data_IF_137577527486
#
_entry.id   IF_137577527486
#
_cell.length_a   1.000
_cell.length_b   1.000
_cell.length_c   1.000
_cell.angle_alpha   90.00
_cell.angle_beta   90.00
_cell.angle_gamma   90.00
#
_symmetry.space_group_name_H-M   'P 1'
#
loop_
_entity.id
_entity.type
_entity.pdbx_description
1 polymer ?
#
# COMPACT_ATOMS: atom_id res chain seq x y z
N UNK A 1 34.18 28.91 -22.15
CA UNK A 1 34.74 27.58 -21.51
C UNK A 1 33.35 27.08 -20.94
N UNK A 2 33.48 25.69 -21.21
CA UNK A 2 32.01 24.94 -20.62
C UNK A 2 32.61 23.91 -19.51
N UNK A 3 32.11 24.49 -18.84
CA UNK A 3 32.36 23.16 -17.79
C UNK A 3 31.18 22.20 -17.35
N UNK A 4 32.60 21.03 -17.53
CA UNK A 4 32.06 19.56 -17.49
C UNK A 4 31.30 19.27 -16.12
N UNK A 5 30.29 19.67 -15.55
CA UNK A 5 29.85 19.25 -14.53
C UNK A 5 29.81 17.40 -14.66
N UNK A 6 31.04 16.76 -14.36
CA UNK A 6 30.53 15.44 -14.21
C UNK A 6 30.08 15.13 -12.79
N UNK A 7 28.42 14.79 -13.20
CA UNK A 7 27.38 14.84 -12.06
C UNK A 7 28.33 12.76 -11.90
N UNK A 8 28.37 12.30 -10.54
CA UNK A 8 29.38 11.18 -10.43
C UNK A 8 27.76 10.37 -10.59
N UNK A 9 27.94 9.66 -11.81
CA UNK A 9 26.86 8.05 -12.16
C UNK A 9 26.72 7.62 -11.00
N UNK A 10 25.86 7.51 -10.42
CA UNK A 10 25.63 6.06 -9.26
C UNK A 10 24.79 5.29 -10.22
N UNK A 11 25.23 3.96 -10.09
CA UNK A 11 24.74 2.80 -11.07
C UNK A 11 23.28 2.92 -10.81
N UNK A 12 22.79 3.10 -12.33
CA UNK A 12 21.09 3.41 -12.38
C UNK A 12 20.70 2.07 -12.53
N UNK A 13 20.04 1.78 -11.52
CA UNK A 13 19.19 0.60 -11.55
C UNK A 13 18.19 0.26 -12.94
N UNK A 14 18.17 -0.67 -13.57
CA UNK A 14 17.57 -0.60 -14.57
C UNK A 14 15.52 -0.46 -14.16
N UNK A 15 15.07 0.26 -14.51
CA UNK A 15 13.69 0.52 -14.27
C UNK A 15 12.76 -0.78 -14.29
N UNK A 16 12.77 -1.96 -15.49
CA UNK A 16 12.04 -2.94 -14.90
C UNK A 16 12.44 -3.72 -14.01
N UNK A 17 13.14 -3.45 -12.96
CA UNK A 17 13.67 -4.39 -11.80
C UNK A 17 12.83 -3.56 -10.83
N UNK A 18 12.15 -2.53 -10.47
CA UNK A 18 11.48 -1.68 -9.52
C UNK A 18 10.08 -1.15 -9.83
N UNK A 19 9.74 -1.07 -10.77
CA UNK A 19 8.91 -0.43 -11.63
C UNK A 19 7.34 -1.10 -11.02
N UNK A 20 7.56 -2.45 -12.01
CA UNK A 20 6.55 -3.40 -11.66
C UNK A 20 6.08 -3.39 -10.03
N UNK A 21 7.42 -4.33 -9.38
CA UNK A 21 7.31 -4.14 -8.00
C UNK A 21 6.80 -3.20 -7.27
N UNK A 22 6.92 -1.89 -7.43
CA UNK A 22 6.82 -0.68 -6.44
C UNK A 22 5.13 -0.06 -7.22
N UNK A 23 4.87 -0.24 -8.30
CA UNK A 23 3.67 -0.50 -8.98
C UNK A 23 2.39 -1.58 -8.32
N UNK A 24 3.34 -3.03 -7.85
CA UNK A 24 2.30 -4.13 -7.27
C UNK A 24 1.96 -3.96 -5.75
N UNK A 25 3.19 -3.55 -5.16
CA UNK A 25 3.25 -2.80 -3.66
C UNK A 25 2.26 -1.47 -3.31
N UNK A 26 2.19 -0.65 -4.28
CA UNK A 26 1.00 0.03 -4.11
C UNK A 26 -0.66 -0.40 -4.49
N UNK A 27 -0.66 -1.47 -5.21
CA UNK A 27 -2.34 -1.75 -5.31
C UNK A 27 -2.94 -2.70 -4.37
N UNK A 28 -1.27 -3.37 -3.55
CA UNK A 28 -1.98 -4.86 -2.98
C UNK A 28 -2.44 -3.85 -1.60
N UNK A 29 -2.39 -3.11 -0.49
CA UNK A 29 -2.97 -2.49 0.23
C UNK A 29 -4.14 -1.84 0.18
N UNK A 30 -4.22 -1.43 -0.89
CA UNK A 30 -5.48 -0.39 -1.32
C UNK A 30 -6.55 -1.16 -1.91
N UNK A 31 -6.41 -2.87 -2.16
CA UNK A 31 -7.14 -3.71 -2.34
C UNK A 31 -7.55 -4.41 -1.49
N UNK A 32 -6.54 -5.12 -0.58
CA UNK A 32 -6.43 -5.37 0.49
C UNK A 32 -7.57 -5.14 1.52
N UNK A 33 -7.44 -3.27 1.84
CA UNK A 33 -8.26 -2.53 2.44
C UNK A 33 -9.95 -2.92 2.08
N UNK A 34 -10.02 -2.48 0.84
CA UNK A 34 -10.85 -1.85 0.29
C UNK A 34 -11.95 -3.20 -0.43
N UNK A 35 -11.57 -4.37 -0.58
CA UNK A 35 -12.31 -5.22 -0.89
C UNK A 35 -11.98 -6.64 -0.67
N UNK A 36 -10.86 -6.63 0.06
CA UNK A 36 -10.32 -8.10 0.25
C UNK A 36 -11.39 -8.47 2.00
N UNK A 37 -10.83 -7.31 2.74
CA UNK A 37 -11.03 -7.23 4.34
C UNK A 37 -12.73 -7.30 4.60
N UNK A 38 -13.64 -6.75 2.86
CA UNK A 38 -15.34 -6.78 3.01
C UNK A 38 -15.69 -8.03 3.09
N UNK A 39 -14.58 -8.68 2.17
CA UNK A 39 -15.24 -10.10 2.08
C UNK A 39 -14.97 -11.08 4.01
N UNK A 40 -13.62 -11.20 4.33
CA UNK A 40 -12.88 -11.32 5.60
C UNK A 40 -14.68 -10.73 6.56
N UNK A 41 -14.56 -9.62 6.62
CA UNK A 41 -15.96 -9.15 7.48
C UNK A 41 -16.94 -9.59 7.31
N UNK A 42 -17.64 -9.83 6.29
CA UNK A 42 -18.67 -10.31 5.95
C UNK A 42 -18.70 -11.96 6.62
N UNK A 43 -17.99 -13.07 5.93
CA UNK A 43 -17.62 -14.46 6.45
C UNK A 43 -17.45 -14.18 8.01
N UNK A 44 -16.67 -13.40 8.51
CA UNK A 44 -16.84 -13.58 9.77
C UNK A 44 -18.36 -12.51 10.73
N UNK A 45 -19.59 -11.96 10.21
CA UNK A 45 -20.69 -12.13 10.43
C UNK A 45 -20.56 -10.69 10.54
N UNK A 46 -20.08 -9.68 10.65
CA UNK A 46 -20.15 -8.23 10.59
C UNK A 46 -21.33 -7.88 9.46
N UNK A 47 -21.60 -6.69 9.74
CA UNK A 47 -23.23 -6.00 9.30
C UNK A 47 -22.52 -5.65 8.07
N UNK A 48 -23.85 -5.15 7.07
CA UNK A 48 -23.15 -4.85 5.76
C UNK A 48 -23.13 -3.41 5.98
N UNK A 49 -23.55 -2.75 6.98
CA UNK A 49 -23.52 -1.27 7.44
C UNK A 49 -22.50 -1.12 8.13
N UNK A 50 -22.01 -1.51 9.17
CA UNK A 50 -20.49 -1.46 9.44
C UNK A 50 -19.49 -1.43 8.61
N UNK A 51 -19.42 -2.86 7.68
CA UNK A 51 -18.55 -2.94 6.97
C UNK A 51 -18.43 -1.30 6.14
N UNK A 52 -19.82 -0.85 5.18
CA UNK A 52 -19.93 -0.22 4.40
C UNK A 52 -19.24 1.39 5.20
N UNK A 53 -19.69 1.99 6.80
CA UNK A 53 -19.28 2.47 6.76
C UNK A 53 -17.81 2.48 7.16
N UNK A 54 -17.60 1.94 7.97
CA UNK A 54 -15.60 1.77 8.44
C UNK A 54 -14.94 1.94 7.32
N UNK A 55 -14.82 0.96 5.98
CA UNK A 55 -14.17 0.82 4.65
C UNK A 55 -14.33 2.41 3.99
N UNK A 56 -15.38 2.99 4.14
CA UNK A 56 -15.40 3.89 3.59
C UNK A 56 -14.60 4.91 4.42
N UNK A 57 -14.85 5.15 5.91
CA UNK A 57 -14.00 6.12 6.37
C UNK A 57 -12.50 6.33 6.59
N UNK A 58 -12.10 4.97 6.46
CA UNK A 58 -10.55 4.40 6.10
C UNK A 58 -9.87 4.39 4.38
N UNK A 59 -10.76 4.86 3.63
CA UNK A 59 -10.24 5.49 2.39
C UNK A 59 -10.16 6.62 2.63
N UNK A 60 -10.15 6.93 2.84
CA UNK A 60 -10.30 8.81 3.58
C UNK A 60 -8.71 9.53 2.60
N UNK A 61 -7.60 8.77 3.52
CA UNK A 61 -6.52 8.88 3.07
C UNK A 61 -5.77 9.19 2.19
N UNK A 62 -6.46 8.33 1.24
CA UNK A 62 -6.18 8.16 -0.43
C UNK A 62 -6.59 9.41 -0.96
N UNK A 63 -7.79 9.83 -0.63
CA UNK A 63 -8.44 11.29 -1.17
C UNK A 63 -7.66 12.43 -0.93
N UNK A 64 -7.25 12.68 0.70
CA UNK A 64 -6.68 13.64 1.27
C UNK A 64 -5.06 13.75 1.41
N UNK A 65 -4.43 12.54 0.39
CA UNK A 65 -3.15 12.14 0.73
C UNK A 65 -2.38 13.76 0.19
N UNK A 66 -3.26 14.38 -0.77
CA UNK A 66 -2.48 16.12 -1.32
C UNK A 66 -2.11 16.86 0.60
N UNK A 67 -2.96 16.80 0.95
CA UNK A 67 -2.82 17.63 2.47
C UNK A 67 -1.08 17.38 3.40
N UNK A 68 -0.68 16.49 3.57
CA UNK A 68 0.48 15.85 3.47
C UNK A 68 1.90 15.61 2.15
N UNK A 69 1.21 15.79 1.65
CA UNK A 69 2.27 15.44 0.26
C UNK A 69 3.25 16.57 -0.05
N UNK A 70 3.07 17.70 0.61
CA UNK A 70 4.10 18.31 0.61
C UNK A 70 5.63 18.41 1.42
N UNK A 71 4.78 18.14 2.41
CA UNK A 71 5.88 17.37 3.62
C UNK A 71 6.73 16.61 3.48
N UNK A 72 6.10 15.69 2.81
CA UNK A 72 7.25 14.57 2.58
C UNK A 72 8.33 15.11 1.45
N UNK A 73 8.51 15.83 0.79
CA UNK A 73 9.69 16.89 0.09
C UNK A 73 10.38 17.28 1.46
N UNK A 74 10.18 17.84 2.21
CA UNK A 74 11.23 18.50 3.21
C UNK A 74 12.28 17.38 4.30
N UNK A 75 11.60 15.92 4.16
CA UNK A 75 11.71 15.32 5.80
C UNK A 75 12.38 13.97 4.81
N UNK A 76 13.52 13.12 4.66
CA UNK A 76 13.89 12.07 3.99
C UNK A 76 14.06 12.27 2.55
N UNK A 77 14.32 11.08 1.95
CA UNK A 77 14.72 10.75 0.40
C UNK A 77 12.80 9.90 0.49
N UNK A 78 12.79 10.13 -1.11
CA UNK A 78 11.45 9.31 -1.57
C UNK A 78 11.58 7.59 -1.19
N UNK A 79 12.51 7.59 -1.21
CA UNK A 79 12.99 6.00 -1.30
C UNK A 79 13.13 5.63 0.22
N UNK A 80 13.49 5.97 0.85
CA UNK A 80 13.13 6.05 2.80
C UNK A 80 11.48 5.41 3.02
N UNK A 81 10.43 6.76 2.38
CA UNK A 81 9.23 6.80 2.54
C UNK A 81 8.56 5.28 2.35
N UNK A 82 8.93 4.92 0.75
CA UNK A 82 8.45 3.88 0.08
C UNK A 82 9.16 2.70 1.15
N UNK A 83 10.29 2.37 1.55
CA UNK A 83 10.39 1.65 2.00
C UNK A 83 10.07 1.24 3.45
N UNK A 84 9.68 2.40 4.37
CA UNK A 84 9.24 2.09 5.81
C UNK A 84 7.56 1.97 5.42
N UNK A 85 7.11 2.70 4.60
CA UNK A 85 5.35 2.23 4.32
C UNK A 85 4.74 1.00 3.90
N UNK A 86 5.70 0.55 2.89
CA UNK A 86 5.98 -1.23 2.48
C UNK A 86 6.15 -2.33 3.82
N UNK A 87 7.69 -1.53 4.47
CA UNK A 87 7.33 -2.49 5.77
C UNK A 87 6.67 -2.74 6.81
N UNK A 88 6.12 -1.17 7.20
CA UNK A 88 4.82 -0.79 7.86
C UNK A 88 3.58 -1.53 7.50
N UNK A 89 3.34 -1.66 6.37
CA UNK A 89 2.29 -1.90 6.45
C UNK A 89 2.25 -3.39 6.12
N UNK A 90 3.52 -4.02 5.91
CA UNK A 90 3.66 -5.64 5.79
C UNK A 90 3.42 -5.88 7.39
N UNK A 91 4.17 -5.52 8.54
CA UNK A 91 4.11 -6.03 9.89
C UNK A 91 2.19 -5.63 10.32
N UNK A 92 1.78 -4.48 10.15
CA UNK A 92 0.33 -3.95 10.48
C UNK A 92 -0.64 -4.99 9.63
N UNK A 93 -0.44 -6.07 8.32
CA UNK A 93 -1.26 -6.79 8.02
C UNK A 93 -1.04 -8.27 8.91
N UNK A 94 0.30 -8.36 9.50
CA UNK A 94 0.16 -9.38 10.63
C UNK A 94 -0.27 -9.08 11.30
N UNK A 95 -0.56 -7.77 11.81
CA UNK A 95 -1.23 -7.55 12.96
C UNK A 95 -3.27 -7.86 13.06
N UNK A 96 -3.35 -7.79 11.04
CA UNK A 96 -4.96 -7.76 10.88
C UNK A 96 -5.03 -9.57 11.08
N UNK A 97 -4.23 -10.38 10.38
CA UNK A 97 -3.95 -11.74 10.60
C UNK A 97 -3.86 -12.06 12.04
N UNK A 98 -3.08 -11.45 13.27
CA UNK A 98 -3.19 -12.09 14.51
C UNK A 98 -4.70 -11.27 15.24
N UNK A 99 -5.13 -10.21 14.79
CA UNK A 99 -6.44 -10.25 15.44
C UNK A 99 -7.42 -11.06 15.31
N UNK A 100 -7.40 -11.71 14.14
CA UNK A 100 -8.35 -12.63 14.06
C UNK A 100 -8.64 -13.79 14.96
N UNK A 101 -7.73 -14.03 16.34
CA UNK A 101 -7.78 -14.67 17.33
C UNK A 101 -8.44 -14.05 18.70
N UNK A 102 -9.27 -12.74 18.51
CA UNK A 102 -9.68 -12.33 19.54
C UNK A 102 -11.16 -12.19 19.18
N UNK A 103 -11.97 -11.94 20.32
CA UNK A 103 -13.59 -11.91 19.88
C UNK A 103 -13.27 -10.10 19.41
N UNK A 104 -12.53 -9.25 19.63
CA UNK A 104 -12.63 -7.79 19.71
C UNK A 104 -11.74 -7.45 17.53
N UNK A 105 -11.76 -8.70 16.98
CA UNK A 105 -10.81 -8.58 16.22
C UNK A 105 -11.27 -7.20 14.83
N UNK A 106 -12.66 -7.36 14.82
CA UNK A 106 -12.86 -6.23 13.96
C UNK A 106 -12.66 -4.62 14.48
N UNK A 107 -12.90 -4.30 15.75
CA UNK A 107 -12.18 -3.04 16.56
C UNK A 107 -10.72 -2.60 15.73
N UNK A 108 -9.71 -3.77 16.01
CA UNK A 108 -7.98 -3.87 16.16
C UNK A 108 -7.92 -4.31 14.35
N UNK A 109 -8.70 -4.91 13.92
CA UNK A 109 -8.74 -4.89 11.93
C UNK A 109 -8.97 -3.37 11.44
N UNK A 110 -10.11 -3.08 11.92
CA UNK A 110 -10.14 -1.22 11.35
C UNK A 110 -9.32 -0.33 11.83
N UNK A 111 -9.16 -0.45 12.98
CA UNK A 111 -8.06 0.88 13.82
C UNK A 111 -6.45 0.17 12.91
N UNK A 112 -6.26 -1.14 13.36
CA UNK A 112 -4.77 -1.21 12.38
C UNK A 112 -4.67 -0.76 10.44
N UNK A 113 -6.13 -1.08 10.05
CA UNK A 113 -6.03 -0.99 8.44
C UNK A 113 -6.03 0.64 8.21
N UNK A 114 -6.69 1.51 9.33
CA UNK A 114 -7.00 3.07 9.25
C UNK A 114 -5.64 3.74 9.19
N UNK A 115 -4.58 2.84 10.17
CA UNK A 115 -3.03 3.08 9.59
C UNK A 115 -2.18 2.59 8.72
N UNK A 116 -2.71 1.82 7.70
CA UNK A 116 -2.09 0.63 6.49
C UNK A 116 -2.57 1.90 5.71
N UNK A 117 -4.16 2.65 5.71
CA UNK A 117 -4.34 3.68 4.63
C UNK A 117 -3.65 4.51 4.53
N UNK A 118 -3.17 5.45 5.98
CA UNK A 118 -2.23 6.36 5.59
C UNK A 118 -0.20 5.96 5.04
N UNK A 119 -0.39 5.04 5.69
CA UNK A 119 1.02 4.08 4.91
C UNK A 119 0.59 4.15 3.81
N UNK A 120 -0.49 3.18 3.36
CA UNK A 120 -0.39 3.67 1.70
C UNK A 120 -0.59 4.38 0.82
N UNK A 121 -1.24 5.41 1.11
CA UNK A 121 -1.42 6.86 0.60
C UNK A 121 0.12 7.83 0.49
N UNK A 122 0.75 7.22 1.68
CA UNK A 122 2.06 8.17 1.62
C UNK A 122 3.20 7.46 0.89
N UNK A 123 2.94 6.20 0.56
CA UNK A 123 3.49 5.35 -0.34
C UNK A 123 3.50 5.26 -2.08
N UNK A 124 2.32 5.85 -2.13
CA UNK A 124 1.75 6.05 -3.31
C UNK A 124 2.72 7.86 -3.48
N UNK A 125 2.31 8.58 -3.27
CA UNK A 125 3.13 9.75 -3.09
C UNK A 125 4.28 9.55 -3.30
N UNK A 126 5.23 8.83 -2.45
CA UNK A 126 6.79 8.45 -2.06
C UNK A 126 7.42 7.83 -3.95
N UNK A 127 6.37 6.75 -4.42
CA UNK A 127 6.64 5.67 -5.30
C UNK A 127 6.07 6.60 -6.53
N UNK A 128 4.65 7.16 -6.57
CA UNK A 128 5.26 8.26 -7.94
C UNK A 128 6.42 9.53 -7.89
N UNK A 129 6.72 9.96 -6.56
CA UNK A 129 8.08 10.68 -6.51
C UNK A 129 9.45 10.04 -7.11
N UNK A 130 9.40 9.03 -6.56
CA UNK A 130 10.58 8.16 -7.16
C UNK A 130 10.85 8.14 -8.65
N UNK A 131 9.55 7.18 -9.03
CA UNK A 131 9.49 7.43 -10.38
C UNK A 131 9.33 8.81 -11.49
N UNK A 132 8.83 9.70 -10.96
CA UNK A 132 9.33 10.94 -11.54
C UNK A 132 10.51 11.66 -11.50
N UNK A 133 11.63 11.17 -10.35
CA UNK A 133 12.85 11.67 -9.86
C UNK A 133 13.88 10.83 -10.97
N UNK A 134 13.92 9.73 -10.79
CA UNK A 134 14.51 9.17 -11.10
C UNK A 134 14.68 8.48 -12.91
N UNK A 135 13.60 8.74 -13.48
CA UNK A 135 13.14 8.56 -15.60
C UNK A 135 13.26 9.71 -15.52
N UNK A 136 13.97 10.01 -17.04
CA UNK A 136 13.78 10.83 -17.76
C UNK A 136 12.34 10.56 -18.49
N UNK A 137 11.84 12.27 -19.27
CA UNK A 137 10.51 11.67 -20.39
C UNK A 137 10.45 10.30 -20.92
N UNK A 138 11.44 10.11 -21.72
CA UNK A 138 10.95 8.90 -22.94
C UNK A 138 11.41 7.69 -21.62
N UNK A 139 11.55 7.15 -20.30
CA UNK A 139 11.77 6.24 -19.67
C UNK A 139 10.09 6.25 -18.93
N UNK A 140 9.56 7.95 -18.58
CA UNK A 140 8.19 7.72 -17.90
C UNK A 140 7.13 7.16 -19.28
N UNK A 141 7.37 7.44 -20.30
CA UNK A 141 6.70 7.67 -21.45
C UNK A 141 6.15 5.70 -21.76
N UNK A 142 7.50 5.16 -21.41
CA UNK A 142 7.78 3.81 -21.98
C UNK A 142 7.12 2.86 -20.82
N UNK A 143 7.90 3.24 -19.64
CA UNK A 143 7.17 2.80 -18.35
C UNK A 143 5.95 2.29 -17.83
N UNK A 144 4.77 3.94 -18.27
CA UNK A 144 3.44 4.08 -17.67
C UNK A 144 2.60 3.18 -17.80
N UNK A 145 2.60 2.29 -18.69
CA UNK A 145 2.05 0.85 -19.23
C UNK A 145 2.35 -0.09 -18.00
N UNK A 146 3.57 -0.12 -17.75
CA UNK A 146 4.03 -1.48 -17.04
C UNK A 146 3.42 -1.10 -15.92
N UNK A 147 3.56 0.15 -15.50
CA UNK A 147 3.01 1.06 -13.66
C UNK A 147 1.87 0.46 -13.11
N UNK A 148 0.65 0.79 -14.75
CA UNK A 148 -0.48 0.80 -14.67
C UNK A 148 -0.92 -0.91 -14.60
N UNK A 149 0.30 -1.63 -15.22
CA UNK A 149 0.05 -2.97 -15.86
C UNK A 149 -0.44 -3.50 -14.23
N UNK A 150 1.02 -3.59 -13.54
CA UNK A 150 1.29 -3.89 -12.14
C UNK A 150 0.44 -3.69 -11.14
N UNK A 151 0.35 -2.35 -10.96
CA UNK A 151 -1.24 -2.29 -9.89
C UNK A 151 -2.07 -2.85 -10.53
N UNK A 152 -2.81 -3.17 -11.63
CA UNK A 152 -4.06 -3.76 -12.02
C UNK A 152 -3.53 -5.70 -11.47
N UNK A 153 -2.35 -5.94 -11.78
CA UNK A 153 -2.12 -7.19 -11.71
C UNK A 153 -2.52 -7.55 -9.37
N UNK A 154 -1.98 -6.68 -8.99
CA UNK A 154 -2.09 -6.40 -7.45
C UNK A 154 -3.32 -6.52 -7.42
N UNK A 155 -4.18 -6.12 -7.72
CA UNK A 155 -6.18 -6.07 -7.80
C UNK A 155 -6.56 -7.38 -8.27
N UNK A 156 -6.11 -8.27 -9.66
CA UNK A 156 -6.39 -9.31 -10.03
C UNK A 156 -5.55 -10.72 -8.94
N UNK A 157 -4.82 -10.28 -8.25
CA UNK A 157 -3.72 -11.46 -7.02
C UNK A 157 -4.91 -11.24 -5.77
N UNK A 158 -5.25 -10.00 -5.66
CA UNK A 158 -5.65 -9.69 -4.44
C UNK A 158 -7.44 -10.26 -4.29
N UNK A 159 -7.99 -9.67 -5.13
CA UNK A 159 -9.04 -10.09 -5.17
C UNK A 159 -9.81 -11.11 -5.86
N UNK A 160 -9.06 -11.50 -7.11
CA UNK A 160 -9.71 -12.80 -7.50
C UNK A 160 -8.80 -14.37 -6.60
N UNK A 161 -7.56 -13.70 -6.72
CA UNK A 161 -6.77 -15.04 -6.33
C UNK A 161 -6.71 -15.41 -5.01
N UNK A 162 -6.09 -14.35 -3.67
CA UNK A 162 -6.56 -14.11 -2.18
C UNK A 162 -7.47 -14.54 -1.80
N UNK A 163 -9.00 -14.02 -2.62
CA UNK A 163 -10.33 -14.37 -1.92
C UNK A 163 -10.90 -15.70 -2.40
N UNK A 164 -10.11 -16.35 -3.75
CA UNK A 164 -11.03 -17.77 -3.94
C UNK A 164 -10.07 -18.65 -3.17
N UNK A 165 -8.59 -18.52 -2.84
CA UNK A 165 -7.90 -18.99 -2.10
C UNK A 165 -8.52 -19.28 -0.09
N UNK A 166 -9.07 -18.04 0.33
CA UNK A 166 -9.77 -17.95 1.38
C UNK A 166 -10.80 -19.16 1.35
N UNK A 167 -11.50 -18.86 0.15
CA UNK A 167 -13.10 -19.75 -0.02
C UNK A 167 -12.46 -21.21 0.17
N UNK A 168 -11.36 -21.31 -0.32
CA UNK A 168 -10.83 -22.99 -0.42
C UNK A 168 -10.24 -23.75 0.81
N UNK A 169 -9.59 -22.19 1.36
CA UNK A 169 -8.88 -22.78 3.06
C UNK A 169 -9.89 -23.07 3.54
N UNK A 170 -11.17 -22.43 3.84
CA UNK A 170 -11.86 -22.48 4.51
C UNK A 170 -12.82 -23.68 4.75
N UNK A 171 -13.45 -24.29 3.47
CA UNK A 171 -13.47 -25.65 2.84
C UNK A 171 -13.21 -26.97 3.59
N UNK A 172 -11.40 -26.40 3.53
CA UNK A 172 -10.38 -27.37 3.97
C UNK A 172 -10.09 -27.23 5.69
N UNK A 173 -10.87 -25.96 5.97
CA UNK A 173 -10.51 -26.29 7.73
C UNK A 173 -12.47 -26.57 8.03
N UNK A 174 -12.97 -27.02 7.17
CA UNK A 174 -14.90 -27.52 7.33
C UNK A 174 -15.30 -26.57 7.26
N UNK A 175 -15.26 -25.29 6.62
CA UNK A 175 -16.77 -24.90 6.23
C UNK A 175 -17.58 -25.86 5.57
N UNK A 176 -18.97 -25.54 6.24
CA UNK A 176 -19.93 -26.20 5.00
C UNK A 176 -20.99 -24.95 4.50
N UNK A 177 -20.70 -25.21 2.95
CA UNK A 177 -21.74 -24.32 2.47
C UNK A 177 -23.31 -24.53 2.97
N UNK A 178 -23.81 -23.44 2.71
CA UNK A 178 -25.32 -23.38 3.67
C UNK A 178 -25.34 -23.36 5.22
N UNK A 179 -24.48 -23.69 5.70
CA UNK A 179 -24.21 -23.34 7.31
C UNK A 179 -24.46 -22.36 7.76
N UNK A 180 -24.91 -21.70 8.72
CA UNK A 180 -24.83 -20.46 9.72
C UNK A 180 -23.76 -19.88 10.00
N UNK A 181 -23.69 -19.09 9.86
CA UNK A 181 -21.88 -18.09 9.87
C UNK A 181 -21.13 -18.15 11.25
N UNK A 182 -22.17 -18.38 12.58
CA UNK A 182 -21.40 -19.18 13.84
C UNK A 182 -21.04 -20.46 13.60
N UNK A 183 -21.39 -21.56 12.96
CA UNK A 183 -20.60 -22.63 12.71
C UNK A 183 -19.60 -22.43 12.16
N UNK A 184 -19.55 -21.93 10.90
CA UNK A 184 -18.72 -21.67 9.99
C UNK A 184 -17.08 -20.62 10.65
N UNK A 185 -17.47 -19.78 11.90
CA UNK A 185 -16.63 -18.71 12.17
C UNK A 185 -15.49 -19.22 12.15
N UNK A 186 -15.14 -20.64 12.98
CA UNK A 186 -13.85 -20.79 13.02
C UNK A 186 -13.17 -21.06 11.71
N UNK A 187 -13.28 -21.70 10.32
CA UNK A 187 -13.06 -22.19 9.51
C UNK A 187 -12.59 -20.66 8.97
N UNK A 188 -13.37 -19.63 8.17
CA UNK A 188 -13.40 -18.44 8.18
C UNK A 188 -12.23 -17.73 8.78
N UNK A 189 -12.30 -17.79 10.20
CA UNK A 189 -11.14 -17.22 10.62
C UNK A 189 -10.02 -17.79 10.28
N UNK A 190 -9.61 -18.86 10.65
CA UNK A 190 -8.23 -19.91 10.32
C UNK A 190 -7.67 -19.49 8.80
N UNK A 191 -8.62 -19.23 7.90
CA UNK A 191 -8.44 -19.25 6.58
C UNK A 191 -8.44 -17.29 6.49
N UNK A 192 -8.92 -16.59 6.44
CA UNK A 192 -8.59 -14.87 6.51
C UNK A 192 -7.18 -14.77 7.29
N UNK A 193 -7.51 -15.27 8.35
CA UNK A 193 -5.67 -15.23 8.74
C UNK A 193 -4.24 -15.35 8.32
N UNK A 194 -4.63 -16.43 7.71
CA UNK A 194 -3.48 -16.83 6.11
C UNK A 194 -3.47 -16.02 4.98
N UNK A 195 -4.62 -15.87 5.01
CA UNK A 195 -4.89 -14.64 3.91
C UNK A 195 -3.79 -13.34 3.93
N UNK A 196 -3.93 -12.88 5.12
CA UNK A 196 -3.34 -11.80 5.56
C UNK A 196 -2.48 -11.75 6.16
N UNK A 197 -1.83 -13.30 6.70
CA UNK A 197 -0.43 -13.25 6.79
C UNK A 197 0.56 -13.62 5.48
N UNK A 198 0.18 -13.98 4.43
CA UNK A 198 0.17 -14.20 2.68
C UNK A 198 0.68 -12.29 2.66
N UNK A 199 -0.33 -11.63 2.71
CA UNK A 199 -0.04 -10.27 2.40
C UNK A 199 0.98 -9.45 3.13
N UNK A 200 0.70 -9.66 4.37
CA UNK A 200 1.97 -9.49 5.56
C UNK A 200 3.39 -9.56 4.77
N UNK A 201 3.83 -11.09 4.46
CA UNK A 201 4.69 -11.31 3.78
C UNK A 201 5.54 -11.22 2.70
N UNK A 202 4.12 -11.01 1.62
CA UNK A 202 4.40 -10.27 0.44
C UNK A 202 4.85 -9.36 0.23
N UNK A 203 4.22 -7.61 1.63
CA UNK A 203 4.53 -6.51 1.49
C UNK A 203 6.21 -6.35 2.47
N UNK A 204 6.42 -7.25 3.70
CA UNK A 204 7.68 -7.37 3.77
C UNK A 204 8.60 -7.68 2.40
N UNK A 205 8.79 -8.78 2.13
CA UNK A 205 9.58 -9.24 0.70
C UNK A 205 9.69 -8.36 -0.15
N UNK A 206 8.80 -7.61 -0.44
CA UNK A 206 8.90 -6.48 -1.53
C UNK A 206 9.60 -5.32 -0.44
N UNK A 207 9.61 -4.64 0.46
CA UNK A 207 10.22 -3.84 0.98
C UNK A 207 11.69 -4.05 1.56
N UNK A 208 12.19 -5.55 1.83
CA UNK A 208 12.98 -6.02 1.38
C UNK A 208 14.16 -6.02 0.53
N UNK A 209 13.28 -6.54 -0.75
CA UNK A 209 14.16 -6.34 -2.04
C UNK A 209 14.38 -4.70 -2.35
N UNK A 210 13.42 -3.94 -2.20
CA UNK A 210 13.26 -2.36 -2.48
C UNK A 210 14.92 -1.98 -2.03
N UNK A 211 15.03 -2.26 -0.70
CA UNK A 211 15.97 -1.76 0.13
C UNK A 211 17.27 -1.97 -1.14
N UNK A 212 17.57 -2.54 -1.87
CA UNK A 212 18.67 -2.92 -2.79
C UNK A 212 18.16 -2.61 -4.52
N UNK A 213 16.93 -2.84 -4.47
CA UNK A 213 16.68 -2.62 -5.75
C UNK A 213 15.88 -1.34 -6.63
N UNK A 214 15.69 -0.36 -5.29
CA UNK A 214 14.83 1.11 -5.56
C UNK A 214 15.89 1.69 -5.88
N UNK A 215 15.76 2.46 -6.86
CA UNK A 215 16.96 3.95 -6.89
C UNK A 215 16.59 4.28 -5.63
N UNK A 216 18.03 5.27 -5.59
CA UNK A 216 18.35 6.76 -3.98
C UNK A 216 17.90 7.84 -5.29
N UNK A 217 16.93 8.13 -4.69
CA UNK A 217 16.46 9.68 -4.81
C UNK A 217 17.44 11.02 -4.42
N UNK A 218 18.30 11.56 -4.91
CA UNK A 218 19.17 12.30 -3.87
C UNK A 218 17.83 13.70 -3.65
N UNK A 219 18.31 14.40 -2.41
CA UNK A 219 17.18 15.02 -2.01
C UNK A 219 17.71 16.36 -2.45
N UNK A 220 17.34 17.15 -3.11
CA UNK A 220 17.56 18.08 -3.93
C UNK A 220 18.28 19.01 -3.24
N UNK A 221 19.70 19.46 -3.04
CA UNK A 221 20.82 20.52 -2.16
C UNK A 221 19.88 21.56 -2.73
N UNK A 222 19.19 22.25 -2.96
CA UNK A 222 18.55 23.46 -3.47
C UNK A 222 17.42 23.69 -3.00
N UNK A 223 17.21 24.55 -1.43
CA UNK A 223 15.74 25.09 -1.58
C UNK A 223 14.81 24.34 -1.02
N UNK A 224 15.29 24.03 0.76
CA UNK A 224 14.40 23.38 1.57
C UNK A 224 13.24 24.50 1.83
N UNK A 225 12.14 24.18 1.21
CA UNK A 225 10.96 25.19 1.27
C UNK A 225 10.70 25.26 3.02
N UNK A 226 10.63 26.63 3.07
CA UNK A 226 9.85 26.88 4.71
C UNK A 226 8.48 26.38 5.13
N UNK A 227 8.36 25.92 5.66
CA UNK A 227 6.75 25.31 5.93
C UNK A 227 5.85 26.40 5.75
N UNK A 228 6.25 28.27 6.10
CA UNK A 228 5.55 28.80 5.51
C UNK A 228 5.30 29.25 4.33
N UNK A 229 6.03 28.44 3.70
CA UNK A 229 5.88 28.72 1.80
C UNK A 229 4.71 27.25 1.39
N UNK A 230 5.35 26.01 1.97
CA UNK A 230 4.30 25.30 2.05
C UNK A 230 3.35 25.27 2.09
N UNK A 231 2.98 25.92 3.22
CA UNK A 231 1.49 26.33 3.75
C UNK A 231 0.64 27.34 2.96
N UNK A 232 1.28 28.33 2.49
CA UNK A 232 1.19 29.13 1.40
C UNK A 232 0.45 28.74 0.28
N UNK A 233 1.39 27.76 -0.50
CA UNK A 233 1.50 26.98 -1.38
C UNK A 233 -0.17 25.92 -1.59
N UNK A 234 -0.19 25.15 -0.49
CA UNK A 234 -1.72 24.69 0.15
C UNK A 234 -2.65 25.47 -0.12
N UNK A 235 -2.36 26.56 0.99
CA UNK A 235 -3.43 27.40 0.45
C UNK A 235 -3.88 27.86 -0.40
N UNK A 236 -3.03 28.88 -1.47
CA UNK A 236 -3.25 29.03 -3.02
C UNK A 236 -3.87 27.80 -4.14
N UNK A 237 -3.74 26.20 -3.69
CA UNK A 237 -4.11 25.29 -4.18
C UNK A 237 -5.66 25.02 -3.85
N UNK A 238 -5.86 25.08 -2.38
CA UNK A 238 -7.83 25.18 -1.85
C UNK A 238 -8.41 26.11 -2.34
N UNK A 239 -7.21 27.09 -2.36
CA UNK A 239 -8.16 28.62 -3.03
C UNK A 239 -8.52 29.13 -4.36
N UNK A 240 -8.62 28.04 -5.33
CA UNK A 240 -8.52 28.09 -6.72
C UNK A 240 -9.56 27.17 -6.95
#
# INVERSE_FOLDING_TARGET
>A
MQQNKTASQGKTINPIYWVPTAYFAMGLPFIAINLVSVFMFKDLGISDTQITFWTSLIMMPWTLKFLWSPFLEMYRTKKFFVLVTELLSGILFGVVAFSLFFDYFFAISISTMAVIAFSGATHDIACDGVYMAELNKEDQAKYIGVQGAFYNVAKLVANGGLVALAGMLAEHFGAIEGASIDANKGAYSSAWMIIFAVIAAVMVLLGLYHIKMLPSTQVPATGKKTTSEIMQDLVNVIGN
#
